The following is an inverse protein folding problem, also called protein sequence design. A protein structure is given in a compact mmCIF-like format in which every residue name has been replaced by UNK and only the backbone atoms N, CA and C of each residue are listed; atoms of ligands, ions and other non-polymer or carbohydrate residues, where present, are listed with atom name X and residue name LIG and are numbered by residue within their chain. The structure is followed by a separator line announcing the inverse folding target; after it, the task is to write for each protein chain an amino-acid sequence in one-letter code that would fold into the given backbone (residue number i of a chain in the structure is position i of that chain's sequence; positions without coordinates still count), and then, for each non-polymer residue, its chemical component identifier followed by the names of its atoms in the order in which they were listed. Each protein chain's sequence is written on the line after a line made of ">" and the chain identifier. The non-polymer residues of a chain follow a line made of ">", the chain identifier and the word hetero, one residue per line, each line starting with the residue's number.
data_IF_131254514913
#
_entry.id   IF_131254514913
#
_cell.length_a   1.000
_cell.length_b   1.000
_cell.length_c   1.000
_cell.angle_alpha   90.00
_cell.angle_beta   90.00
_cell.angle_gamma   90.00
#
_symmetry.space_group_name_H-M   'P 1'
#
loop_
_entity.id
_entity.type
_entity.pdbx_description
1 polymer ?
#
# COMPACT_ATOMS: atom_id res chain seq x y z
N UNK A 1 2.94 13.32 10.46
CA UNK A 1 3.62 14.01 9.24
C UNK A 1 4.19 13.71 8.30
N UNK A 2 4.32 14.01 7.23
CA UNK A 2 4.70 13.78 6.08
C UNK A 2 5.71 14.72 5.26
N UNK A 3 6.93 14.32 5.20
CA UNK A 3 8.13 15.02 4.12
C UNK A 3 8.24 14.42 3.05
N UNK A 4 8.20 15.35 2.22
CA UNK A 4 8.68 15.20 0.63
C UNK A 4 9.92 15.92 0.27
N UNK A 5 10.86 15.29 -0.12
CA UNK A 5 11.97 15.97 -1.50
C UNK A 5 12.20 15.41 -2.83
N UNK A 6 12.09 15.86 -3.60
CA UNK A 6 11.92 15.70 -5.34
C UNK A 6 13.14 15.77 -5.72
N UNK A 7 13.70 14.81 -6.79
CA UNK A 7 14.98 14.68 -7.26
C UNK A 7 15.16 14.43 -8.30
N UNK A 8 15.63 14.97 -10.10
CA UNK A 8 15.85 14.65 -10.65
C UNK A 8 17.00 13.31 -11.10
N UNK A 9 16.84 12.52 -11.94
CA UNK A 9 18.40 11.23 -12.19
C UNK A 9 18.76 12.32 -13.25
N UNK A 10 20.20 12.42 -12.79
CA UNK A 10 21.03 13.14 -13.70
C UNK A 10 20.91 11.93 -14.91
N UNK A 11 21.32 12.99 -16.36
CA UNK A 11 21.21 12.41 -17.81
C UNK A 11 22.65 11.70 -17.97
N UNK A 12 22.74 10.92 -18.75
CA UNK A 12 24.18 9.78 -19.09
C UNK A 12 24.98 10.56 -19.84
N UNK A 13 24.87 11.75 -19.88
CA UNK A 13 26.09 13.18 -20.56
C UNK A 13 26.68 13.39 -19.22
N UNK A 14 26.43 13.65 -18.05
CA UNK A 14 27.24 14.06 -16.68
C UNK A 14 27.72 12.99 -15.95
N UNK A 15 28.53 12.04 -17.06
CA UNK A 15 29.43 10.93 -16.33
C UNK A 15 30.57 11.20 -15.94
N UNK A 16 31.11 11.32 -14.70
CA UNK A 16 32.49 11.31 -14.18
C UNK A 16 33.18 10.20 -13.60
N UNK A 17 32.49 8.94 -13.92
CA UNK A 17 33.02 7.91 -13.21
C UNK A 17 31.91 7.08 -14.50
N UNK A 18 33.33 5.66 -15.34
CA UNK A 18 32.51 4.91 -16.53
C UNK A 18 32.35 3.80 -16.04
N UNK A 19 31.36 3.53 -14.31
CA UNK A 19 30.91 2.82 -14.18
C UNK A 19 29.17 2.29 -14.37
N UNK A 20 28.64 3.28 -15.05
CA UNK A 20 27.32 3.90 -15.20
C UNK A 20 26.57 3.99 -14.07
N UNK A 21 26.58 3.70 -12.74
CA UNK A 21 26.05 3.78 -11.22
C UNK A 21 26.21 5.38 -11.06
N UNK A 22 25.16 6.20 -10.64
CA UNK A 22 25.15 7.26 -10.15
C UNK A 22 24.49 7.06 -8.41
N UNK A 23 25.42 8.38 -8.01
CA UNK A 23 25.32 8.58 -6.15
C UNK A 23 24.10 9.91 -6.24
N UNK A 24 22.82 10.16 -5.79
CA UNK A 24 22.51 10.66 -5.24
C UNK A 24 22.30 11.43 -4.08
N UNK A 25 22.93 12.58 -3.43
CA UNK A 25 22.85 13.35 -2.27
C UNK A 25 21.38 14.06 -1.90
N UNK A 26 20.64 13.62 -0.70
CA UNK A 26 19.33 14.49 -0.83
C UNK A 26 19.82 14.53 0.88
N UNK A 27 20.10 16.25 1.22
CA UNK A 27 19.77 16.56 2.12
C UNK A 27 18.52 16.17 3.01
N UNK A 28 19.14 16.68 4.27
CA UNK A 28 17.19 16.84 5.11
C UNK A 28 16.83 18.22 4.91
N UNK A 29 17.63 18.90 4.66
CA UNK A 29 16.88 20.43 4.93
C UNK A 29 16.38 20.54 3.01
N UNK A 30 15.66 19.79 2.53
CA UNK A 30 15.22 19.37 0.91
C UNK A 30 13.73 18.95 1.24
N UNK A 31 13.99 18.45 2.45
CA UNK A 31 12.47 18.13 2.58
C UNK A 31 11.68 18.75 3.12
N UNK A 32 10.67 19.22 2.73
CA UNK A 32 9.25 20.11 3.10
C UNK A 32 7.96 19.05 3.65
N UNK A 33 7.26 20.02 4.22
CA UNK A 33 5.77 19.55 4.81
C UNK A 33 4.62 19.33 4.01
N UNK A 34 4.05 18.05 3.41
CA UNK A 34 2.98 17.56 2.46
C UNK A 34 2.04 17.84 3.06
N UNK A 35 1.05 18.11 2.60
CA UNK A 35 -0.45 18.08 2.82
C UNK A 35 -1.10 17.22 1.68
N UNK A 36 -1.23 16.10 2.00
CA UNK A 36 -1.74 14.74 0.59
C UNK A 36 -0.59 14.90 -0.30
N UNK A 37 -1.17 15.17 -1.61
CA UNK A 37 -0.24 15.51 -2.83
C UNK A 37 0.26 17.09 -3.38
N UNK A 38 -0.04 18.21 -2.35
CA UNK A 38 1.16 19.31 -2.10
C UNK A 38 1.85 19.74 -1.07
N UNK A 39 2.67 20.39 -1.64
CA UNK A 39 3.99 21.09 -0.57
C UNK A 39 2.90 22.16 -0.02
N UNK A 40 3.20 22.40 1.38
CA UNK A 40 2.33 23.29 2.13
C UNK A 40 3.35 24.32 2.01
N UNK A 41 3.06 25.86 1.19
CA UNK A 41 3.98 26.81 1.47
C UNK A 41 4.15 27.25 2.55
N UNK A 42 5.55 27.48 2.95
CA UNK A 42 6.23 28.28 4.56
C UNK A 42 6.07 26.80 5.51
N UNK A 43 6.19 25.34 4.56
CA UNK A 43 6.11 24.02 6.01
C UNK A 43 7.39 24.73 6.87
N UNK A 44 7.33 23.52 7.76
CA UNK A 44 8.30 23.63 8.58
C UNK A 44 9.08 22.96 8.39
N UNK A 45 10.53 23.02 8.00
CA UNK A 45 11.47 22.09 7.38
C UNK A 45 11.29 20.63 8.38
N UNK A 46 11.79 19.40 8.18
CA UNK A 46 12.21 18.26 8.91
C UNK A 46 13.00 18.49 9.20
N UNK A 47 12.18 18.25 11.38
CA UNK A 47 12.84 17.93 12.32
C UNK A 47 13.43 16.45 12.86
N UNK A 48 14.79 15.94 12.55
CA UNK A 48 15.85 14.93 12.53
C UNK A 48 15.45 14.19 14.16
N UNK A 49 15.56 15.36 14.94
CA UNK A 49 15.71 14.95 16.40
C UNK A 49 15.18 14.05 17.47
N UNK A 50 13.93 13.59 16.77
CA UNK A 50 13.01 12.71 17.28
C UNK A 50 13.05 11.91 16.40
N UNK A 51 14.00 11.33 16.05
CA UNK A 51 13.72 9.87 14.83
C UNK A 51 13.04 10.09 13.64
N UNK A 52 13.66 8.83 12.99
CA UNK A 52 12.45 8.87 11.47
C UNK A 52 11.92 7.44 11.77
N UNK A 53 10.90 7.47 10.93
CA UNK A 53 9.83 6.30 11.48
C UNK A 53 9.47 5.00 10.31
N UNK A 54 9.91 6.22 9.29
CA UNK A 54 9.74 5.49 7.60
C UNK A 54 10.24 6.45 6.84
N UNK A 55 10.83 5.86 5.95
CA UNK A 55 11.59 6.60 4.52
C UNK A 55 10.70 5.33 3.38
N UNK A 56 10.23 6.33 2.28
CA UNK A 56 9.25 5.87 1.48
C UNK A 56 9.89 6.62 -0.18
N UNK A 57 10.35 5.90 -0.51
CA UNK A 57 10.50 6.30 -1.98
C UNK A 57 9.30 5.83 -2.87
N UNK A 58 9.11 7.15 -3.99
CA UNK A 58 7.84 7.07 -5.03
C UNK A 58 8.72 7.20 -6.27
N UNK A 59 8.81 6.99 -7.15
CA UNK A 59 9.45 6.71 -8.22
C UNK A 59 8.09 7.07 -9.37
N UNK A 60 8.34 8.39 -10.29
CA UNK A 60 7.36 8.80 -10.77
C UNK A 60 8.19 9.37 -12.54
N UNK A 61 7.66 8.91 -13.36
CA UNK A 61 8.09 9.13 -14.88
C UNK A 61 7.63 10.79 -15.08
N UNK A 62 6.56 11.34 -14.22
CA UNK A 62 6.35 12.11 -14.61
C UNK A 62 6.72 13.36 -13.69
N UNK A 63 7.78 14.73 -14.40
CA UNK A 63 8.24 15.87 -12.95
C UNK A 63 7.08 16.01 -12.95
N UNK A 64 6.59 16.13 -11.35
CA UNK A 64 4.99 16.85 -10.40
C UNK A 64 5.55 18.06 -10.55
N UNK A 65 5.15 18.81 -11.77
CA UNK A 65 4.74 20.19 -11.82
C UNK A 65 3.90 20.89 -11.08
N UNK A 66 4.06 21.97 -10.57
CA UNK A 66 2.89 22.78 -10.03
C UNK A 66 2.02 22.92 -10.96
N UNK A 67 2.11 23.28 -12.23
CA UNK A 67 1.07 23.16 -13.15
C UNK A 67 0.85 22.11 -14.20
N UNK A 68 -0.31 22.43 -13.70
CA UNK A 68 -0.93 20.40 -14.73
C UNK A 68 -0.85 20.39 -16.65
N UNK A 69 -0.38 21.53 -17.19
CA UNK A 69 0.46 21.84 -18.41
C UNK A 69 0.99 21.12 -18.98
N UNK A 70 1.49 20.42 -20.12
CA UNK A 70 2.15 19.40 -20.73
C UNK A 70 3.77 19.19 -20.46
N UNK A 71 4.52 18.38 -19.51
CA UNK A 71 5.48 17.59 -19.55
C UNK A 71 6.21 17.66 -20.65
N UNK A 72 7.49 18.53 -21.26
CA UNK A 72 8.05 18.52 -22.10
C UNK A 72 8.99 17.33 -22.76
N UNK A 73 9.61 16.34 -20.76
CA UNK A 73 10.15 15.48 -20.88
C UNK A 73 9.54 14.28 -20.94
N UNK A 74 8.30 14.31 -21.63
CA UNK A 74 7.49 12.94 -21.60
C UNK A 74 7.78 12.07 -22.38
N UNK A 75 8.59 10.83 -21.68
CA UNK A 75 8.91 9.21 -22.53
C UNK A 75 7.69 8.63 -22.35
N UNK A 76 6.86 8.10 -23.52
CA UNK A 76 5.68 7.09 -23.32
C UNK A 76 6.72 5.28 -22.94
N UNK A 77 5.66 4.51 -22.61
CA UNK A 77 6.91 3.53 -21.90
C UNK A 77 7.33 2.81 -20.64
N UNK A 78 7.56 1.77 -20.38
CA UNK A 78 8.21 1.18 -19.12
C UNK A 78 9.52 1.91 -18.75
N UNK A 79 9.90 2.38 -17.56
CA UNK A 79 11.38 3.02 -17.28
C UNK A 79 11.73 1.91 -16.04
N UNK A 80 13.21 1.14 -16.33
CA UNK A 80 13.18 0.62 -14.91
C UNK A 80 14.60 1.16 -13.87
N UNK A 81 14.77 1.20 -12.80
CA UNK A 81 15.54 1.95 -11.68
C UNK A 81 15.77 0.59 -11.22
N UNK A 82 17.39 0.64 -11.09
CA UNK A 82 18.35 -0.32 -10.70
C UNK A 82 18.36 0.24 -8.97
N UNK A 83 18.64 0.08 -7.88
CA UNK A 83 18.96 0.52 -6.31
C UNK A 83 19.98 -0.39 -5.69
N UNK A 84 21.32 0.16 -6.32
CA UNK A 84 22.24 -0.59 -5.95
C UNK A 84 22.22 -0.78 -4.20
N UNK A 85 22.73 0.69 -3.66
CA UNK A 85 22.40 0.52 -1.77
C UNK A 85 21.66 2.40 -1.57
N UNK A 86 21.62 1.86 -0.64
CA UNK A 86 20.81 3.18 0.34
C UNK A 86 21.43 3.34 1.82
N UNK A 87 22.13 4.94 1.75
CA UNK A 87 22.73 5.05 3.02
C UNK A 87 22.78 6.30 2.98
N UNK A 88 23.63 6.48 4.20
CA UNK A 88 23.71 7.86 4.86
C UNK A 88 24.93 8.69 4.34
N UNK A 89 24.89 10.19 4.09
CA UNK A 89 26.11 10.60 3.71
C UNK A 89 26.16 11.82 5.16
N UNK A 90 27.42 12.29 5.08
CA UNK A 90 27.90 13.43 5.61
C UNK A 90 28.49 14.69 4.81
N UNK A 91 28.69 15.53 4.97
CA UNK A 91 29.16 16.64 4.82
C UNK A 91 29.89 17.21 4.96
N UNK A 92 31.67 16.65 5.21
CA UNK A 92 32.82 16.94 5.94
C UNK A 92 33.22 18.21 5.55
N UNK A 93 32.44 19.43 4.81
CA UNK A 93 32.76 20.63 4.78
C UNK A 93 32.05 21.41 6.06
N UNK A 94 32.14 20.94 7.31
CA UNK A 94 32.04 21.84 8.50
C UNK A 94 33.29 22.38 8.65
N UNK A 95 34.03 23.09 8.62
CA UNK A 95 35.11 23.89 9.51
C UNK A 95 35.17 23.45 11.00
N UNK A 96 35.81 22.07 10.94
CA UNK A 96 36.08 22.03 12.71
C UNK A 96 35.77 20.82 12.80
N UNK A 97 37.02 20.00 13.08
CA UNK A 97 36.89 18.52 13.61
C UNK A 97 37.55 17.54 12.61
N UNK A 98 39.26 17.64 13.08
CA UNK A 98 39.74 16.32 12.97
C UNK A 98 39.37 15.62 14.49
N UNK A 99 39.59 14.46 14.24
CA UNK A 99 39.13 13.45 15.34
C UNK A 99 37.50 13.53 15.61
N UNK A 100 36.77 12.61 14.26
CA UNK A 100 35.69 11.56 14.75
C UNK A 100 36.15 10.07 14.54
N UNK A 101 37.22 9.76 14.87
CA UNK A 101 36.84 8.42 15.47
C UNK A 101 35.72 7.87 16.14
N UNK A 102 35.19 7.33 16.56
CA UNK A 102 34.54 6.30 17.34
C UNK A 102 33.51 7.39 18.62
N UNK A 103 32.25 7.66 17.84
CA UNK A 103 30.88 7.40 18.60
C UNK A 103 29.78 7.60 17.69
N UNK A 104 30.07 6.08 18.39
CA UNK A 104 28.96 5.67 18.19
C UNK A 104 27.73 6.72 19.30
N UNK A 105 27.59 7.91 19.40
CA UNK A 105 26.29 7.72 19.78
C UNK A 105 25.09 7.59 19.28
N UNK A 106 24.34 6.41 20.65
CA UNK A 106 23.20 5.64 20.49
C UNK A 106 22.10 6.70 19.26
N UNK A 107 22.34 5.96 17.89
CA UNK A 107 20.96 6.25 17.60
C UNK A 107 19.89 5.88 17.99
N UNK A 108 19.07 6.73 18.43
CA UNK A 108 17.58 7.09 18.97
C UNK A 108 16.74 6.13 17.96
N UNK A 109 16.99 5.00 17.37
CA UNK A 109 16.04 4.29 16.62
C UNK A 109 14.67 4.37 17.73
N UNK A 110 13.60 5.56 16.79
CA UNK A 110 12.51 5.37 17.89
C UNK A 110 11.80 3.77 17.47
N UNK A 111 11.70 3.49 19.22
CA UNK A 111 10.86 2.04 19.33
C UNK A 111 9.88 1.96 18.52
N UNK A 112 10.13 0.60 17.63
CA UNK A 112 8.65 0.55 16.55
C UNK A 112 8.10 -0.49 17.29
N UNK A 113 6.91 -0.06 18.11
CA UNK A 113 6.40 -1.04 18.84
C UNK A 113 6.25 -1.95 17.81
N UNK A 114 6.50 -3.00 18.33
CA UNK A 114 6.68 -4.75 18.09
C UNK A 114 5.22 -5.09 17.65
N UNK A 115 4.63 -5.52 16.74
CA UNK A 115 3.37 -6.44 16.42
C UNK A 115 2.69 -7.06 17.00
N UNK A 116 3.32 -7.56 18.23
CA UNK A 116 3.02 -7.80 19.15
C UNK A 116 2.19 -6.42 20.47
N UNK A 117 2.78 -5.82 20.39
CA UNK A 117 2.85 -4.18 21.33
C UNK A 117 1.34 -3.30 20.48
N UNK A 118 1.59 -3.43 19.27
CA UNK A 118 0.92 -2.38 18.30
C UNK A 118 -0.59 -2.98 18.65
N UNK A 119 -0.64 -4.57 18.55
CA UNK A 119 -2.19 -4.90 18.54
C UNK A 119 -2.46 -4.88 20.27
N UNK A 120 -2.22 -5.11 21.06
CA UNK A 120 -2.46 -4.68 22.74
C UNK A 120 -2.61 -3.05 23.18
N UNK A 121 -2.02 -2.03 22.26
CA UNK A 121 -2.57 -0.60 21.86
C UNK A 121 -3.41 -0.41 21.56
N UNK A 122 -4.34 -1.29 20.41
CA UNK A 122 -5.50 -0.81 19.75
C UNK A 122 -6.97 -0.51 20.51
N UNK A 123 -7.68 0.14 20.20
CA UNK A 123 -8.60 0.34 20.42
C UNK A 123 -10.04 -1.09 21.06
N UNK A 124 -10.22 -1.28 21.93
CA UNK A 124 -11.09 -2.96 22.24
C UNK A 124 -12.08 -2.75 20.50
N UNK A 125 -12.79 -2.01 20.13
CA UNK A 125 -13.91 -2.20 18.89
C UNK A 125 -12.94 -2.63 17.91
N UNK A 126 -11.28 -2.10 17.61
CA UNK A 126 -10.76 -2.48 16.57
C UNK A 126 -10.09 -4.16 16.89
N UNK A 127 -9.76 -4.28 18.06
CA UNK A 127 -9.33 -5.73 18.38
C UNK A 127 -10.30 -6.93 17.76
N UNK A 128 -11.68 -6.32 18.46
CA UNK A 128 -12.69 -7.59 17.82
C UNK A 128 -13.42 -7.76 15.94
N UNK A 129 -13.21 -6.17 15.59
CA UNK A 129 -13.34 -6.41 14.14
C UNK A 129 -11.99 -6.98 13.14
N UNK A 130 -11.01 -7.03 13.80
CA UNK A 130 -9.75 -7.37 12.86
C UNK A 130 -10.06 -9.30 12.39
N UNK A 131 -10.14 -9.88 13.37
CA UNK A 131 -10.57 -11.46 12.85
C UNK A 131 -11.41 -11.57 12.13
N UNK A 132 -12.44 -10.90 12.20
CA UNK A 132 -14.21 -10.81 10.82
C UNK A 132 -13.27 -9.79 10.22
N UNK A 133 -12.32 -8.87 9.83
CA UNK A 133 -11.92 -8.55 8.63
C UNK A 133 -11.38 -9.35 7.72
N UNK A 134 -10.55 -9.87 8.57
CA UNK A 134 -9.02 -10.47 7.62
C UNK A 134 -10.15 -11.73 7.32
N UNK A 135 -11.12 -12.54 7.44
CA UNK A 135 -12.24 -13.59 7.13
C UNK A 135 -12.43 -12.75 5.75
N UNK A 136 -13.05 -11.47 5.62
CA UNK A 136 -13.45 -11.23 4.32
C UNK A 136 -12.26 -10.53 3.54
N UNK A 137 -11.39 -10.02 4.18
CA UNK A 137 -10.24 -9.43 3.22
C UNK A 137 -9.25 -10.49 3.04
N UNK A 138 -9.24 -11.51 2.22
CA UNK A 138 -8.34 -12.56 2.30
C UNK A 138 -7.88 -12.32 0.73
N UNK A 139 -6.95 -11.81 0.75
CA UNK A 139 -5.84 -11.30 -0.31
C UNK A 139 -5.72 -12.77 -1.40
N UNK A 140 -5.45 -13.52 -0.78
CA UNK A 140 -5.77 -15.05 -1.65
C UNK A 140 -7.30 -15.61 -2.41
N UNK A 141 -7.85 -15.07 -1.48
CA UNK A 141 -9.56 -14.88 -2.28
C UNK A 141 -9.58 -14.33 -3.65
N UNK A 142 -9.20 -13.15 -3.52
CA UNK A 142 -9.44 -12.15 -4.29
C UNK A 142 -8.29 -12.15 -5.35
N UNK A 143 -7.10 -12.79 -5.54
CA UNK A 143 -6.52 -13.50 -6.15
C UNK A 143 -6.99 -14.61 -7.29
N UNK A 144 -7.27 -15.76 -6.54
CA UNK A 144 -7.90 -16.61 -6.82
C UNK A 144 -9.48 -16.28 -7.61
N UNK A 145 -10.13 -15.18 -7.67
CA UNK A 145 -11.42 -14.61 -8.15
C UNK A 145 -11.04 -13.80 -9.32
N UNK A 146 -10.10 -12.82 -9.20
CA UNK A 146 -9.19 -12.66 -10.12
C UNK A 146 -8.48 -13.19 -11.11
N UNK A 147 -7.77 -14.65 -10.86
CA UNK A 147 -7.38 -15.66 -12.30
C UNK A 147 -8.92 -16.48 -12.41
N UNK A 148 -10.04 -16.42 -11.60
CA UNK A 148 -10.89 -16.94 -12.62
C UNK A 148 -11.70 -15.69 -13.43
N UNK A 149 -11.21 -15.05 -12.97
CA UNK A 149 -12.14 -14.27 -14.12
C UNK A 149 -11.00 -14.34 -15.71
N UNK A 150 -9.87 -14.31 -15.57
CA UNK A 150 -9.14 -14.00 -16.82
C UNK A 150 -9.01 -15.92 -17.45
N UNK A 151 -9.85 -16.67 -16.45
CA UNK A 151 -9.53 -18.19 -17.22
C UNK A 151 -11.52 -18.29 -18.24
N UNK A 152 -11.69 -17.29 -17.14
CA UNK A 152 -13.37 -17.12 -17.98
C UNK A 152 -13.28 -16.24 -19.13
N UNK A 153 -12.38 -14.96 -19.10
CA UNK A 153 -12.33 -14.58 -20.34
C UNK A 153 -11.52 -15.04 -21.72
N UNK A 154 -11.25 -16.19 -20.90
CA UNK A 154 -10.56 -17.57 -22.17
C UNK A 154 -11.00 -17.92 -22.75
N UNK A 155 -12.50 -18.21 -22.26
CA UNK A 155 -13.80 -19.20 -22.67
C UNK A 155 -13.66 -20.70 -21.64
N UNK A 156 -12.79 -20.68 -20.94
CA UNK A 156 -13.42 -21.96 -19.76
C UNK A 156 -14.49 -21.24 -19.11
N UNK A 157 -15.31 -22.72 -19.03
CA UNK A 157 -16.38 -22.93 -17.87
C UNK A 157 -15.78 -22.54 -16.48
N UNK A 158 -16.65 -22.24 -15.37
CA UNK A 158 -16.39 -22.71 -14.10
C UNK A 158 -15.22 -23.67 -13.28
N UNK A 159 -16.54 -25.33 -13.65
CA UNK A 159 -16.04 -26.30 -13.31
C UNK A 159 -14.44 -26.66 -14.57
N UNK A 160 -14.64 -25.93 -15.66
CA UNK A 160 -13.12 -26.19 -16.70
C UNK A 160 -12.20 -25.37 -16.10
N UNK A 161 -12.50 -24.62 -15.30
CA UNK A 161 -11.09 -23.65 -14.83
C UNK A 161 -10.91 -24.28 -13.49
N UNK A 162 -11.78 -24.47 -12.49
CA UNK A 162 -11.33 -25.27 -11.72
C UNK A 162 -10.67 -27.30 -11.99
N UNK A 163 -11.54 -27.96 -12.96
CA UNK A 163 -10.35 -29.09 -13.40
C UNK A 163 -9.17 -28.97 -13.74
N UNK A 164 -8.93 -27.63 -14.38
CA UNK A 164 -7.61 -26.91 -15.13
C UNK A 164 -6.56 -26.99 -13.86
N UNK A 165 -6.80 -25.88 -12.63
CA UNK A 165 -6.13 -25.40 -11.88
C UNK A 165 -5.43 -26.74 -10.58
N UNK A 166 -7.12 -28.17 -10.96
CA UNK A 166 -6.82 -29.02 -9.88
C UNK A 166 -5.24 -29.95 -11.10
N UNK A 167 -5.75 -30.29 -12.32
CA UNK A 167 -4.96 -30.73 -13.48
C UNK A 167 -3.37 -29.94 -13.26
N UNK A 168 -3.30 -28.49 -13.11
CA UNK A 168 -2.02 -28.46 -12.98
C UNK A 168 -1.54 -28.54 -11.38
N UNK A 169 -2.38 -28.43 -10.85
CA UNK A 169 -1.40 -28.47 -9.10
C UNK A 169 -1.19 -30.16 -9.16
N UNK A 170 -2.12 -31.24 -9.84
CA UNK A 170 -1.73 -32.66 -9.68
C UNK A 170 -0.50 -32.74 -10.17
N UNK A 171 0.28 -31.88 -11.53
CA UNK A 171 1.62 -32.49 -11.98
C UNK A 171 2.81 -31.85 -11.13
N UNK A 172 2.34 -30.96 -9.96
CA UNK A 172 3.62 -30.75 -9.28
C UNK A 172 3.49 -31.42 -7.71
N UNK A 173 2.01 -31.67 -7.49
CA UNK A 173 1.91 -32.36 -5.96
C UNK A 173 1.37 -34.18 -6.05
N UNK A 174 1.12 -33.96 -6.93
CA UNK A 174 0.12 -35.88 -7.26
C UNK A 174 -1.39 -35.47 -6.74
N UNK A 175 -2.19 -36.18 -7.85
CA UNK A 175 -3.42 -36.23 -7.92
C UNK A 175 -4.30 -36.04 -6.65
N UNK A 176 -4.12 -37.26 -5.39
CA UNK A 176 -4.59 -36.93 -4.15
C UNK A 176 -4.24 -35.65 -3.73
N UNK A 177 -3.12 -35.45 -3.39
CA UNK A 177 -3.35 -34.06 -2.85
C UNK A 177 -3.29 -32.93 -3.47
N UNK A 178 -4.02 -32.60 -4.55
CA UNK A 178 -4.03 -31.73 -5.32
C UNK A 178 -5.91 -31.41 -5.06
N UNK A 179 -6.08 -32.74 -5.09
CA UNK A 179 -7.97 -32.91 -4.66
C UNK A 179 -7.95 -32.24 -3.33
N UNK A 180 -7.43 -32.70 -2.44
CA UNK A 180 -7.85 -32.68 -0.72
C UNK A 180 -7.63 -31.21 -0.61
N UNK A 181 -6.63 -30.53 -1.53
CA UNK A 181 -6.11 -29.11 -1.31
C UNK A 181 -7.03 -28.52 -1.92
N UNK A 182 -7.66 -28.71 -3.16
CA UNK A 182 -8.89 -28.12 -4.07
C UNK A 182 -10.45 -28.53 -3.04
N UNK A 183 -10.80 -29.35 -2.42
CA UNK A 183 -11.68 -29.82 -1.55
C UNK A 183 -11.58 -28.57 -0.27
N UNK A 184 -10.78 -28.70 -0.05
CA UNK A 184 -10.15 -27.67 1.70
C UNK A 184 -10.12 -25.94 1.38
N UNK A 185 -9.84 -25.54 -0.04
CA UNK A 185 -10.33 -24.67 -0.39
C UNK A 185 -11.97 -23.73 -1.00
N UNK A 186 -12.58 -24.99 -1.07
CA UNK A 186 -13.96 -25.25 -1.46
C UNK A 186 -14.44 -24.62 -0.32
N UNK A 187 -14.54 -25.72 0.22
CA UNK A 187 -14.95 -25.93 1.92
C UNK A 187 -14.82 -24.14 2.98
N UNK A 188 -13.36 -24.08 2.57
CA UNK A 188 -13.25 -22.46 3.23
C UNK A 188 -14.19 -21.46 2.91
N UNK A 189 -13.95 -21.93 1.37
CA UNK A 189 -15.04 -20.66 0.54
C UNK A 189 -16.64 -20.52 1.20
N UNK A 190 -16.71 -21.53 1.09
CA UNK A 190 -17.86 -21.70 1.44
C UNK A 190 -18.53 -21.40 2.95
N UNK A 191 -17.24 -21.72 3.90
CA UNK A 191 -17.58 -21.17 5.10
C UNK A 191 -17.53 -19.69 5.35
N UNK A 192 -16.69 -19.38 4.62
CA UNK A 192 -16.98 -17.82 4.45
C UNK A 192 -18.08 -17.00 3.80
N UNK A 193 -18.53 -18.26 3.14
CA UNK A 193 -19.84 -17.36 2.39
C UNK A 193 -21.07 -17.25 3.76
N UNK A 194 -21.05 -18.63 4.05
CA UNK A 194 -22.16 -18.61 5.25
C UNK A 194 -22.14 -17.66 5.97
N UNK A 195 -20.87 -17.38 6.53
CA UNK A 195 -20.52 -16.22 7.89
C UNK A 195 -20.65 -15.06 7.32
N UNK A 196 -20.97 -14.74 6.32
CA UNK A 196 -20.79 -13.08 5.50
C UNK A 196 -22.20 -13.21 5.18
N UNK A 197 -23.27 -13.86 4.67
CA UNK A 197 -24.62 -14.47 4.58
C UNK A 197 -25.34 -14.19 6.05
N UNK A 198 -25.04 -14.96 7.06
CA UNK A 198 -25.35 -13.90 8.40
C UNK A 198 -25.30 -13.36 8.98
N UNK A 199 -23.92 -12.29 8.85
CA UNK A 199 -23.83 -11.21 9.14
C UNK A 199 -24.20 -10.02 8.29
N UNK A 200 -24.71 -10.16 7.16
CA UNK A 200 -25.47 -9.71 6.26
C UNK A 200 -26.61 -9.14 7.18
N UNK A 201 -27.61 -11.04 7.04
CA UNK A 201 -28.70 -10.93 7.62
C UNK A 201 -28.62 -10.00 9.42
N UNK A 202 -27.66 -9.94 10.23
CA UNK A 202 -28.10 -9.69 11.29
C UNK A 202 -27.53 -8.07 11.15
N UNK A 203 -26.41 -7.76 10.19
CA UNK A 203 -26.28 -6.14 9.98
C UNK A 203 -26.94 -5.49 9.28
N UNK A 204 -26.97 -5.88 7.94
CA UNK A 204 -27.04 -5.56 6.81
C UNK A 204 -28.93 -5.06 7.01
N UNK A 205 -29.48 -5.95 6.87
CA UNK A 205 -30.99 -5.97 6.40
C UNK A 205 -31.79 -5.33 7.88
N UNK A 206 -31.60 -5.17 9.19
CA UNK A 206 -32.04 -4.34 9.67
C UNK A 206 -31.83 -2.81 10.08
N UNK A 207 -30.45 -2.68 9.49
CA UNK A 207 -30.50 -1.30 8.90
C UNK A 207 -30.94 -0.63 7.88
N UNK A 208 -31.56 -1.71 6.77
CA UNK A 208 -32.11 -1.85 5.43
C UNK A 208 -33.71 -1.57 5.57
N UNK A 209 -34.05 -2.06 6.58
CA UNK A 209 -35.62 -2.24 7.49
C UNK A 209 -35.53 -0.86 7.66
N UNK A 210 -35.28 -0.47 8.73
CA UNK A 210 -34.78 0.87 9.75
C UNK A 210 -35.19 1.83 8.68
N UNK A 211 -34.15 1.76 7.97
CA UNK A 211 -34.08 2.90 6.43
C UNK A 211 -35.35 3.09 5.81
N UNK A 212 -35.55 1.73 5.29
CA UNK A 212 -37.35 2.03 4.63
C UNK A 212 -38.62 2.15 5.43
N UNK A 213 -38.25 1.98 6.31
CA UNK A 213 -39.38 2.32 7.68
C UNK A 213 -39.24 4.08 8.00
N UNK A 214 -37.94 4.53 8.65
CA UNK A 214 -37.90 6.13 8.38
C UNK A 214 -38.24 6.59 7.51
N UNK A 215 -37.80 6.16 6.14
CA UNK A 215 -38.63 7.02 4.79
C UNK A 215 -40.00 6.80 4.52
N UNK A 216 -40.91 6.17 5.26
CA UNK A 216 -42.19 6.08 4.84
C UNK A 216 -42.78 7.09 6.07
N UNK A 217 -42.06 7.45 7.11
CA UNK A 217 -42.40 8.39 8.14
C UNK A 217 -41.70 10.08 7.50
N UNK A 218 -40.93 9.79 6.73
CA UNK A 218 -40.04 10.92 6.44
C UNK A 218 -41.05 11.47 4.98
N UNK A 219 -42.69 11.36 4.58
CA UNK A 219 -43.07 12.05 3.75
C UNK A 219 -43.49 13.66 4.27
N UNK A 220 -42.71 14.53 4.52
CA UNK A 220 -42.89 15.84 4.48
C UNK A 220 -43.54 16.29 3.67
N UNK A 221 -44.84 17.38 3.61
CA UNK A 221 -45.53 17.54 2.45
C UNK A 221 -44.76 18.85 1.68
N UNK A 222 -44.73 18.29 0.54
CA UNK A 222 -44.07 19.39 -0.63
C UNK A 222 -44.72 20.80 0.13
N UNK A 223 -44.07 21.44 0.28
CA UNK A 223 -44.40 23.34 0.66
C UNK A 223 -45.48 23.53 -0.95
N UNK A 224 -46.84 23.92 -0.93
CA UNK A 224 -47.29 24.19 -2.08
C UNK A 224 -46.41 25.39 -2.34
N UNK A 225 -46.15 25.64 -3.44
CA UNK A 225 -45.49 26.94 -3.94
C UNK A 225 -46.44 27.97 -4.12
N UNK A 226 -46.57 29.21 -3.64
CA UNK A 226 -47.22 30.31 -3.95
C UNK A 226 -46.91 30.92 -5.23
#
# INVERSE_FOLDING_TARGET
>A
MLYQAAYEMPSNDDQENGDGWKTIKIPFEDFQLVSGPKMVPDGKPLNTTGGIYQIGLALSKFQISDKTSELPSFRPGYFEVQVREIGLFWNSAAPGGADAKASQDAVNTPDTLSKKESLQKRPMPLKLLLPLARIFVNEQSQRRKSAMRILKKRGLSRFGAICFAVKNRARSQGLVPAVFRALRIAFRDCATAVVAFCLKLILVYPFVAIRRFLRLFSNKPKPANE
#
